data_IF_311963045756
#
_entry.id   IF_311963045756
#
_cell.length_a   1.000
_cell.length_b   1.000
_cell.length_c   1.000
_cell.angle_alpha   90.00
_cell.angle_beta   90.00
_cell.angle_gamma   90.00
#
_symmetry.space_group_name_H-M   'P 1'
#
loop_
_entity.id
_entity.type
_entity.pdbx_description
1 polymer ?
#
# COMPACT_ATOMS: atom_id res chain seq x y z
N UNK A 1 -5.35 -15.52 4.97
CA UNK A 1 -5.89 -14.45 4.75
C UNK A 1 -6.64 -14.15 5.99
N UNK A 2 -5.67 -15.01 7.11
CA UNK A 2 -6.70 -14.80 8.35
C UNK A 2 -5.39 -14.33 9.53
N UNK A 3 -4.35 -13.31 8.51
CA UNK A 3 -3.17 -13.09 9.54
C UNK A 3 -3.27 -11.44 10.03
N UNK A 4 -4.00 -10.53 9.15
CA UNK A 4 -4.25 -9.37 8.80
C UNK A 4 -4.72 -9.21 10.15
N UNK A 5 -6.39 -9.86 9.85
CA UNK A 5 -7.38 -9.41 10.64
C UNK A 5 -7.48 -10.51 12.38
N UNK A 6 -6.51 -11.40 12.33
CA UNK A 6 -6.71 -12.09 13.62
C UNK A 6 -5.73 -11.30 14.70
N UNK A 7 -5.19 -10.48 14.10
CA UNK A 7 -4.68 -9.46 15.39
C UNK A 7 -5.14 -8.37 15.92
N UNK A 8 -4.94 -8.47 17.76
CA UNK A 8 -5.60 -6.91 18.08
C UNK A 8 -5.22 -5.73 17.68
N UNK A 9 -6.23 -4.48 18.11
CA UNK A 9 -5.80 -3.53 17.48
C UNK A 9 -4.84 -3.03 17.76
N UNK A 10 -3.70 -2.48 17.14
CA UNK A 10 -2.38 -1.90 17.61
C UNK A 10 -2.50 -0.50 17.14
N UNK A 11 -2.01 0.44 18.04
CA UNK A 11 -1.62 2.05 17.58
C UNK A 11 -0.39 2.32 16.19
N UNK A 12 -0.08 1.22 15.36
CA UNK A 12 0.64 0.89 14.55
C UNK A 12 0.17 2.40 13.49
N UNK A 13 0.88 2.97 13.10
CA UNK A 13 0.30 4.16 11.95
C UNK A 13 0.82 3.16 10.32
N UNK A 14 -0.41 3.26 9.54
CA UNK A 14 -0.05 2.63 8.31
C UNK A 14 0.12 3.94 7.04
N UNK A 15 0.46 4.85 7.27
CA UNK A 15 0.53 5.64 6.71
C UNK A 15 0.85 7.11 7.67
N UNK A 16 1.79 8.40 7.45
CA UNK A 16 1.89 9.47 7.65
C UNK A 16 1.73 10.38 6.62
N UNK A 17 0.78 10.96 6.25
CA UNK A 17 1.00 11.90 4.88
C UNK A 17 1.28 13.61 5.27
N UNK A 18 2.74 13.55 4.93
CA UNK A 18 2.86 15.06 5.22
C UNK A 18 1.51 16.02 4.90
N UNK A 19 0.91 17.04 5.64
CA UNK A 19 0.47 17.96 5.16
C UNK A 19 1.21 19.48 4.87
N UNK A 20 1.08 20.05 3.79
CA UNK A 20 1.87 21.77 3.93
C UNK A 20 1.12 22.26 4.65
N UNK A 21 0.13 21.94 5.35
CA UNK A 21 -0.22 23.21 6.53
C UNK A 21 -0.18 22.51 8.07
N UNK A 22 0.47 21.95 8.39
CA UNK A 22 1.43 21.55 9.90
C UNK A 22 0.91 20.56 10.48
N UNK A 23 -0.63 19.65 9.95
CA UNK A 23 -1.38 18.70 10.61
C UNK A 23 -0.86 17.34 9.68
N UNK A 24 -0.44 16.41 10.22
CA UNK A 24 0.03 15.21 9.98
C UNK A 24 -0.83 13.93 9.93
N UNK A 25 -1.42 13.74 8.86
CA UNK A 25 -2.87 12.78 8.56
C UNK A 25 -2.10 11.23 9.13
N UNK A 26 -2.19 10.90 10.19
CA UNK A 26 -2.36 9.80 10.94
C UNK A 26 -3.11 8.38 10.56
N UNK A 27 -2.83 7.98 9.34
CA UNK A 27 -3.73 6.74 9.21
C UNK A 27 -3.62 5.74 10.39
N UNK A 28 -4.40 5.17 10.87
CA UNK A 28 -4.22 3.68 12.14
C UNK A 28 -4.44 2.54 11.70
N UNK A 29 -4.06 1.85 11.91
CA UNK A 29 -4.39 0.29 11.81
C UNK A 29 -5.69 -0.07 12.10
N UNK A 30 -6.59 0.54 12.88
CA UNK A 30 -8.33 0.44 13.29
C UNK A 30 -9.07 0.98 12.14
N UNK A 31 -8.45 1.96 11.44
CA UNK A 31 -9.01 2.53 10.65
C UNK A 31 -9.12 1.99 9.33
N UNK A 32 -7.61 1.27 9.14
CA UNK A 32 -7.52 0.26 8.31
C UNK A 32 -8.63 -0.98 8.29
N UNK A 33 -8.66 -1.33 9.42
CA UNK A 33 -9.34 -2.51 9.41
C UNK A 33 -10.98 -2.64 9.87
N UNK A 34 -10.94 -0.78 9.52
CA UNK A 34 -12.82 -0.96 8.95
C UNK A 34 -13.06 -1.19 7.38
N UNK A 35 -11.84 -1.58 6.94
CA UNK A 35 -12.14 -2.30 5.40
C UNK A 35 -12.84 -3.69 5.57
N UNK A 36 -12.49 -4.58 6.60
CA UNK A 36 -13.00 -5.89 6.79
C UNK A 36 -14.63 -5.68 6.53
N UNK A 37 -15.02 -6.85 5.51
CA UNK A 37 -16.57 -7.00 5.59
C UNK A 37 -16.74 -7.38 6.54
N UNK A 38 -18.37 -6.68 6.81
CA UNK A 38 -19.16 -6.55 8.15
C UNK A 38 -18.96 -5.63 9.61
N UNK A 39 -17.82 -4.47 9.08
CA UNK A 39 -17.78 -3.59 9.99
C UNK A 39 -18.00 -2.28 9.52
N UNK A 40 -18.38 -1.36 10.33
CA UNK A 40 -18.42 0.29 10.15
C UNK A 40 -17.14 0.73 9.91
N UNK A 41 -17.18 1.24 8.59
CA UNK A 41 -15.92 2.66 8.64
C UNK A 41 -16.13 3.90 9.36
N UNK A 42 -15.71 3.67 10.65
CA UNK A 42 -15.55 4.66 11.49
C UNK A 42 -14.38 5.54 11.38
N UNK A 43 -14.71 7.01 10.70
CA UNK A 43 -13.56 7.25 10.84
C UNK A 43 -14.28 8.59 8.80
N UNK A 44 -14.32 9.47 9.33
CA UNK A 44 -14.45 10.70 8.18
C UNK A 44 -13.75 10.69 6.87
N UNK A 45 -13.21 9.63 6.74
CA UNK A 45 -12.13 9.50 5.40
C UNK A 45 -13.25 9.69 3.71
N UNK A 46 -12.38 11.17 3.67
CA UNK A 46 -13.50 11.60 2.00
C UNK A 46 -11.90 11.08 1.28
N UNK A 47 -11.77 9.88 0.49
CA UNK A 47 -11.01 9.52 -0.62
C UNK A 47 -10.83 10.97 -1.83
N UNK A 48 -11.58 11.46 -2.01
CA UNK A 48 -11.76 12.34 -2.52
C UNK A 48 -10.64 13.67 -2.81
N UNK A 49 -9.70 13.96 -1.06
CA UNK A 49 -9.09 14.71 -0.19
C UNK A 49 -7.74 13.96 -0.78
N UNK A 50 -7.71 12.62 -1.06
CA UNK A 50 -5.91 11.94 -1.65
C UNK A 50 -6.03 11.57 -3.23
N UNK A 51 -4.89 11.20 -3.52
CA UNK A 51 -4.70 11.13 -4.40
C UNK A 51 -4.10 10.17 -5.33
N UNK A 52 -3.50 9.03 -4.21
CA UNK A 52 -3.12 8.27 -4.38
C UNK A 52 -3.12 7.40 -2.92
N UNK A 53 -3.14 5.63 -2.91
CA UNK A 53 -3.11 4.88 -1.88
C UNK A 53 -1.56 3.94 -1.88
N UNK A 54 -0.99 3.70 -0.65
CA UNK A 54 0.00 2.81 -0.89
C UNK A 54 -0.03 2.14 0.20
N UNK A 55 -0.02 0.86 0.39
CA UNK A 55 -0.19 -0.70 1.23
C UNK A 55 0.46 -2.00 1.06
N UNK A 56 0.36 -2.62 1.33
CA UNK A 56 1.36 -3.81 1.66
C UNK A 56 0.60 -4.94 1.63
N UNK A 57 0.75 -6.07 0.93
CA UNK A 57 -0.31 -7.43 0.81
C UNK A 57 0.24 -8.68 1.83
N UNK A 58 0.38 -8.83 2.42
CA UNK A 58 0.85 -9.97 2.95
C UNK A 58 0.37 -11.61 2.63
N UNK A 59 0.72 -12.52 2.11
CA UNK A 59 0.61 -13.51 1.41
C UNK A 59 1.27 -14.87 2.45
N UNK A 60 -0.30 -15.01 3.18
CA UNK A 60 0.75 -16.73 4.07
C UNK A 60 1.57 -16.46 4.81
N UNK A 61 1.81 -15.10 5.40
CA UNK A 61 3.09 -14.54 6.22
C UNK A 61 4.25 -14.69 5.93
N UNK A 62 4.25 -14.74 4.52
CA UNK A 62 5.70 -15.47 4.04
C UNK A 62 6.07 -14.30 2.80
N UNK A 63 5.15 -14.35 2.20
CA UNK A 63 5.22 -13.53 1.23
C UNK A 63 4.65 -11.93 1.43
N UNK A 64 5.40 -10.23 0.55
CA UNK A 64 5.12 -9.28 0.49
C UNK A 64 4.65 -8.84 -1.25
N UNK A 65 3.60 -8.17 -1.17
CA UNK A 65 3.28 -7.20 -2.34
C UNK A 65 3.53 -5.92 -1.71
N UNK A 66 3.27 -5.17 -2.74
CA UNK A 66 2.98 -3.56 -2.52
C UNK A 66 1.66 -3.23 -3.36
N UNK A 67 0.60 -2.69 -2.96
CA UNK A 67 -0.31 -2.30 -3.20
C UNK A 67 0.03 -0.61 -3.71
N UNK A 68 -0.25 -0.42 -4.89
CA UNK A 68 -0.10 1.07 -4.94
C UNK A 68 -1.61 1.15 -5.86
N UNK A 69 -2.54 2.54 -5.76
CA UNK A 69 -3.79 2.82 -6.03
C UNK A 69 -3.24 4.24 -6.24
N UNK A 70 -3.38 4.54 -7.76
CA UNK A 70 -3.30 6.00 -8.46
C UNK A 70 -4.51 6.73 -9.10
N UNK A 71 -5.11 7.36 -8.31
CA UNK A 71 -6.53 8.24 -8.61
C UNK A 71 -6.03 8.76 -10.28
N UNK A 72 -4.65 9.84 -9.98
CA UNK A 72 -4.58 10.41 -11.58
C UNK A 72 -4.07 9.43 -12.68
N UNK A 73 -3.89 8.20 -12.73
CA UNK A 73 -4.03 7.18 -13.94
C UNK A 73 -5.09 6.19 -13.87
N UNK A 74 -6.17 6.33 -13.06
CA UNK A 74 -6.97 5.77 -12.72
C UNK A 74 -6.38 3.71 -12.83
N UNK A 75 -5.67 4.07 -12.08
CA UNK A 75 -4.92 2.41 -11.92
C UNK A 75 -4.59 1.67 -10.64
N UNK A 76 -4.92 0.59 -10.34
CA UNK A 76 -4.62 -0.34 -9.28
C UNK A 76 -3.08 -1.55 -9.73
N UNK A 77 -2.20 -1.13 -9.10
CA UNK A 77 -1.04 -1.61 -9.26
C UNK A 77 -1.09 -2.62 -7.70
N UNK A 78 -0.74 -4.31 -8.35
CA UNK A 78 -0.41 -5.19 -7.16
C UNK A 78 1.00 -5.51 -7.57
N UNK A 79 2.20 -5.15 -6.96
CA UNK A 79 3.49 -5.21 -7.92
C UNK A 79 4.21 -6.15 -6.63
N UNK A 80 4.79 -7.74 -7.68
CA UNK A 80 5.05 -8.60 -6.47
C UNK A 80 6.57 -8.41 -7.15
N UNK A 81 7.48 -8.05 -6.01
CA UNK A 81 8.53 -8.19 -5.93
C UNK A 81 9.94 -9.53 -6.22
N UNK A 82 8.71 -10.61 -6.30
CA UNK A 82 9.57 -12.22 -6.97
C UNK A 82 8.51 -11.76 -8.55
N UNK A 83 9.75 -12.06 -9.57
CA UNK A 83 9.08 -11.56 -10.86
C UNK A 83 8.09 -12.92 -11.16
N UNK A 84 6.46 -12.30 -11.63
CA UNK A 84 5.70 -12.53 -11.61
C UNK A 84 5.05 -12.53 -12.68
N UNK A 85 4.67 -13.28 -13.41
CA UNK A 85 3.70 -13.50 -14.92
C UNK A 85 2.24 -12.77 -14.29
N UNK A 86 1.42 -12.89 -13.32
CA UNK A 86 0.30 -12.55 -12.75
C UNK A 86 -0.26 -11.08 -12.40
N UNK A 87 1.39 -10.41 -12.11
CA UNK A 87 0.92 -8.52 -11.82
C UNK A 87 -0.17 -8.69 -12.37
N UNK A 88 -0.55 -8.26 -13.97
CA UNK A 88 -1.45 -7.80 -14.39
C UNK A 88 -2.55 -8.35 -13.66
N UNK A 89 -3.48 -9.62 -14.11
CA UNK A 89 -4.05 -9.92 -13.21
C UNK A 89 -4.44 -10.03 -11.89
N UNK A 90 -3.78 -9.87 -11.00
CA UNK A 90 -3.49 -9.55 -9.71
C UNK A 90 -4.28 -8.17 -9.47
N UNK A 91 -3.40 -7.05 -10.20
CA UNK A 91 -3.92 -6.06 -10.07
C UNK A 91 -5.49 -5.63 -10.83
N UNK A 92 -5.37 -6.02 -12.08
CA UNK A 92 -6.98 -6.45 -12.40
C UNK A 92 -8.39 -7.06 -11.62
N UNK A 93 -7.66 -8.02 -10.84
CA UNK A 93 -8.64 -8.65 -9.47
C UNK A 93 -8.55 -7.46 -8.72
N UNK A 94 -7.66 -6.49 -8.06
CA UNK A 94 -7.78 -5.55 -7.11
C UNK A 94 -8.23 -4.10 -7.10
N UNK A 95 -8.31 -4.26 -8.65
CA UNK A 95 -9.23 -2.95 -9.45
C UNK A 95 -10.67 -2.77 -9.45
N UNK A 96 -11.09 -4.51 -9.48
CA UNK A 96 -12.53 -4.84 -9.81
C UNK A 96 -12.81 -4.67 -7.93
N UNK A 97 -12.35 -5.43 -7.05
CA UNK A 97 -12.81 -5.66 -5.61
C UNK A 97 -12.61 -4.05 -5.17
N UNK A 98 -11.95 -3.13 -5.68
CA UNK A 98 -11.66 -1.54 -5.26
C UNK A 98 -12.79 -0.67 -5.62
N UNK A 99 -13.29 -1.22 -6.84
CA UNK A 99 -14.60 -0.84 -7.50
C UNK A 99 -16.00 -1.64 -6.35
N UNK A 100 -16.09 -2.56 -6.27
CA UNK A 100 -16.74 -3.00 -5.16
C UNK A 100 -17.17 -2.58 -4.20
N UNK A 101 -15.96 -1.96 -3.40
CA UNK A 101 -15.77 -1.23 -2.23
C UNK A 101 -16.35 0.28 -1.81
N UNK A 102 -16.01 1.02 -3.13
CA UNK A 102 -16.79 2.00 -3.28
C UNK A 102 -18.14 2.15 -4.21
N UNK A 103 -18.37 1.34 -4.69
CA UNK A 103 -19.68 0.79 -4.75
C UNK A 103 -20.30 0.78 -3.37
N UNK A 104 -20.17 -0.10 -2.71
CA UNK A 104 -20.97 -0.90 -1.45
C UNK A 104 -20.80 0.77 -0.28
N UNK A 105 -19.54 1.05 -0.19
CA UNK A 105 -18.99 2.63 0.87
C UNK A 105 -20.52 3.76 0.08
N UNK A 106 -20.61 3.50 -1.01
CA UNK A 106 -22.13 4.61 -1.73
C UNK A 106 -23.26 4.40 -1.05
N UNK A 107 -23.61 2.87 -1.25
CA UNK A 107 -24.70 2.36 -0.95
C UNK A 107 -25.41 2.08 0.74
N UNK A 108 -24.02 2.04 1.17
CA UNK A 108 -24.29 1.75 2.88
C UNK A 108 -24.09 3.07 3.94
N UNK A 109 -23.29 3.71 3.50
CA UNK A 109 -22.64 5.33 3.83
C UNK A 109 -23.02 6.59 2.76
N UNK A 110 -23.65 6.63 1.99
CA UNK A 110 -23.58 7.76 0.88
C UNK A 110 -22.36 8.40 0.34
N UNK A 111 -21.48 7.94 0.66
CA UNK A 111 -20.16 8.40 0.63
C UNK A 111 -19.64 8.03 -1.55
N UNK A 112 -19.53 9.26 -2.09
CA UNK A 112 -19.67 8.98 -3.31
C UNK A 112 -18.17 9.30 -3.79
N UNK A 113 -16.89 9.48 -2.76
CA UNK A 113 -15.93 9.58 -3.12
C UNK A 113 -15.26 8.29 -4.21
N UNK A 114 -14.34 8.63 -5.36
CA UNK A 114 -13.81 7.71 -5.67
C UNK A 114 -14.68 6.94 -6.85
N UNK A 115 -16.15 6.80 -6.79
CA UNK A 115 -17.34 5.54 -6.63
C UNK A 115 -17.04 5.74 -8.54
N UNK A 116 -17.46 6.92 -9.23
CA UNK A 116 -17.06 7.02 -10.83
C UNK A 116 -15.85 6.72 -11.25
N UNK A 117 -14.89 7.26 -10.71
CA UNK A 117 -12.92 6.20 -10.89
C UNK A 117 -13.01 4.81 -11.79
N UNK A 118 -12.84 5.03 -13.11
CA UNK A 118 -12.55 4.14 -14.10
C UNK A 118 -11.62 3.49 -13.69
N UNK A 119 -11.45 2.53 -12.17
CA UNK A 119 -10.61 1.94 -11.98
C UNK A 119 -10.15 0.68 -12.72
N UNK A 120 -8.52 0.46 -13.52
CA UNK A 120 -8.10 -0.76 -14.19
C UNK A 120 -6.70 -1.22 -13.63
N UNK A 121 -6.20 -2.51 -13.60
CA UNK A 121 -5.43 -3.20 -13.44
C UNK A 121 -4.52 -2.62 -14.38
N UNK A 122 -2.99 -2.43 -13.33
CA UNK A 122 -1.93 -2.38 -14.56
C UNK A 122 -0.48 -3.00 -13.36
N UNK A 123 0.87 -2.48 -14.55
CA UNK A 123 2.03 -3.10 -14.40
C UNK A 123 2.99 -2.15 -14.35
N UNK A 124 4.03 -2.40 -12.99
CA UNK A 124 4.69 -1.31 -13.22
C UNK A 124 6.36 -2.34 -13.10
N UNK A 125 7.17 -1.00 -13.74
CA UNK A 125 8.67 -1.73 -14.34
C UNK A 125 9.28 -1.67 -12.86
N UNK A 126 9.69 -2.59 -12.02
CA UNK A 126 10.59 -2.78 -11.07
C UNK A 126 11.59 -3.57 -11.26
N UNK A 127 12.71 -3.57 -9.56
CA UNK A 127 14.15 -4.60 -9.87
C UNK A 127 12.90 -5.72 -9.24
N UNK A 128 13.46 -6.89 -9.42
CA UNK A 128 13.08 -7.90 -9.11
C UNK A 128 14.00 -8.55 -7.74
N UNK A 129 13.41 -9.13 -6.98
CA UNK A 129 14.26 -9.83 -5.47
C UNK A 129 15.01 -11.19 -6.01
N UNK A 130 16.34 -11.18 -5.20
CA UNK A 130 17.57 -12.21 -6.16
C UNK A 130 17.53 -13.53 -4.55
N UNK A 131 16.64 -13.58 -3.95
CA UNK A 131 16.68 -14.44 -2.78
C UNK A 131 14.69 -14.78 -2.45
N UNK A 132 15.19 -15.03 -1.17
CA UNK A 132 13.97 -16.05 -0.66
C UNK A 132 13.13 -14.64 0.31
N UNK A 133 13.92 -13.86 0.81
CA UNK A 133 13.64 -13.33 2.57
C UNK A 133 13.80 -11.76 2.08
N UNK A 134 13.73 -10.79 1.09
CA UNK A 134 13.57 -9.45 0.89
C UNK A 134 12.67 -9.00 0.10
N UNK A 135 11.50 -9.65 0.39
CA UNK A 135 10.43 -9.18 -0.60
C UNK A 135 9.82 -7.87 0.44
N UNK A 136 9.77 -8.10 1.68
CA UNK A 136 9.42 -7.34 2.60
C UNK A 136 10.48 -5.80 2.56
N UNK A 137 12.09 -5.57 2.31
CA UNK A 137 12.39 -4.62 2.48
C UNK A 137 12.05 -4.39 0.80
N UNK A 138 12.18 -5.01 -0.16
CA UNK A 138 11.57 -4.25 -1.24
C UNK A 138 10.37 -3.77 -1.76
N UNK A 139 9.65 -4.63 -0.73
CA UNK A 139 8.09 -3.32 -0.98
C UNK A 139 8.53 -2.13 -0.19
N UNK A 140 8.95 -1.69 0.35
CA UNK A 140 9.12 -1.02 1.37
C UNK A 140 10.27 0.11 0.58
N UNK A 141 11.09 -0.22 -0.04
CA UNK A 141 11.82 0.50 -1.49
C UNK A 141 11.10 0.71 -2.48
N UNK A 142 10.18 0.22 -2.97
CA UNK A 142 8.74 0.36 -4.06
C UNK A 142 7.99 1.40 -3.67
N UNK A 143 7.55 1.19 -2.01
CA UNK A 143 7.01 2.39 -1.43
C UNK A 143 7.42 3.84 -1.52
N UNK A 144 8.42 3.67 -1.15
CA UNK A 144 9.24 5.33 -0.92
C UNK A 144 9.52 5.69 -2.53
N UNK A 145 10.02 4.84 -3.32
CA UNK A 145 10.33 5.41 -4.80
C UNK A 145 9.04 5.67 -5.35
N UNK A 146 7.93 5.23 -4.79
CA UNK A 146 6.57 6.01 -5.34
C UNK A 146 6.35 7.30 -4.74
N UNK A 147 6.36 7.29 -3.21
CA UNK A 147 6.12 8.71 -2.23
C UNK A 147 7.13 9.45 -3.10
N UNK A 148 8.40 9.60 -3.34
CA UNK A 148 9.56 10.25 -3.99
C UNK A 148 8.72 11.00 -5.18
N UNK A 149 8.32 10.18 -6.09
CA UNK A 149 8.13 10.18 -8.03
C UNK A 149 6.77 11.06 -7.86
N UNK A 150 6.02 10.51 -6.89
CA UNK A 150 4.95 11.29 -6.33
C UNK A 150 4.12 13.09 -6.88
N UNK A 151 3.61 13.64 -8.12
CA UNK A 151 2.39 12.71 -8.78
C UNK A 151 2.37 11.97 -9.88
N UNK A 152 3.89 12.31 -10.25
CA UNK A 152 4.51 11.54 -11.47
C UNK A 152 4.61 10.01 -11.37
N UNK A 153 4.50 9.10 -12.25
CA UNK A 153 4.68 8.33 -12.37
C UNK A 153 6.61 7.92 -11.80
N UNK A 154 6.99 6.80 -11.16
CA UNK A 154 7.67 6.40 -10.52
C UNK A 154 8.57 5.45 -11.43
N UNK A 155 9.97 5.79 -11.65
CA UNK A 155 11.40 4.90 -12.35
C UNK A 155 11.97 4.18 -11.03
N UNK A 156 11.18 3.15 -10.60
CA UNK A 156 12.22 2.05 -9.54
C UNK A 156 12.87 1.96 -9.91
N UNK A 157 14.33 2.11 -9.77
CA UNK A 157 16.03 1.77 -10.00
C UNK A 157 16.76 1.76 -8.67
N UNK A 158 16.90 0.44 -8.39
CA UNK A 158 17.42 0.22 -6.84
C UNK A 158 18.01 -0.73 -6.97
N UNK A 159 19.17 -1.28 -6.53
CA UNK A 159 20.09 -2.56 -6.28
C UNK A 159 19.14 -3.97 -5.33
N UNK A 160 19.01 -4.92 -6.02
CA UNK A 160 18.38 -6.01 -5.40
C UNK A 160 19.42 -7.24 -4.65
N UNK A 161 20.57 -6.72 -4.71
CA UNK A 161 21.68 -7.97 -4.17
C UNK A 161 21.27 -8.28 -2.97
N UNK A 162 21.40 -9.38 -2.73
CA UNK A 162 21.35 -9.66 -1.18
C UNK A 162 22.11 -9.02 -0.26
N UNK A 163 23.64 -8.76 -0.17
CA UNK A 163 24.18 -7.78 0.75
C UNK A 163 23.79 -6.49 0.62
N UNK A 164 22.98 -6.10 -0.62
CA UNK A 164 22.46 -4.43 -0.49
C UNK A 164 20.96 -4.68 0.12
N UNK A 165 20.24 -5.65 0.23
CA UNK A 165 18.32 -5.59 0.63
C UNK A 165 19.19 -6.10 2.21
N UNK A 166 20.34 -7.03 2.76
CA UNK A 166 20.70 -6.99 4.48
C UNK A 166 21.17 -5.36 4.70
N UNK A 167 21.96 -4.67 4.15
CA UNK A 167 22.65 -3.14 4.25
C UNK A 167 21.54 -2.37 4.60
N UNK A 168 20.45 -2.53 3.49
CA UNK A 168 19.02 -1.32 3.50
C UNK A 168 18.43 -2.23 4.89
N UNK A 169 17.64 -3.45 4.95
CA UNK A 169 16.98 -4.36 6.36
C UNK A 169 17.37 -2.83 7.70
N UNK A 170 18.87 -3.13 7.78
CA UNK A 170 19.84 -3.23 9.01
C UNK A 170 19.57 -1.27 8.91
N UNK A 171 19.57 -0.38 8.13
CA UNK A 171 19.43 0.86 7.42
C UNK A 171 17.65 1.14 8.34
N UNK A 172 16.76 0.63 7.32
CA UNK A 172 15.36 0.62 7.88
C UNK A 172 15.00 0.52 9.82
N UNK A 173 15.93 -0.95 10.38
CA UNK A 173 15.98 -0.77 11.35
C UNK A 173 16.28 0.42 12.49
N UNK A 174 17.30 0.79 11.65
CA UNK A 174 18.13 1.99 12.60
C UNK A 174 17.53 2.89 12.25
N UNK A 175 16.55 3.66 11.30
CA UNK A 175 15.92 4.73 11.00
C UNK A 175 14.38 4.58 11.93
N UNK A 176 14.23 2.88 12.54
CA UNK A 176 12.64 3.00 12.94
C UNK A 176 13.10 2.70 14.65
N UNK A 177 14.41 2.53 15.06
CA UNK A 177 14.64 3.01 16.72
C UNK A 177 14.94 4.20 17.09
N UNK A 178 15.94 4.85 15.96
CA UNK A 178 15.84 6.52 16.13
C UNK A 178 14.34 7.52 16.44
N UNK A 179 13.52 7.34 15.25
CA UNK A 179 12.43 7.17 15.57
C UNK A 179 11.60 7.10 16.53
N UNK A 180 11.18 6.13 17.31
CA UNK A 180 11.01 5.55 17.97
C UNK A 180 11.42 6.33 19.63
N UNK A 181 12.69 6.71 19.79
CA UNK A 181 13.05 7.70 20.51
C UNK A 181 13.82 6.24 22.10
N UNK A 182 14.13 5.60 21.53
CA UNK A 182 14.72 4.69 22.13
C UNK A 182 16.34 4.29 21.81
#
# INVERSE_FOLDING_TARGET
>A
VTELWGKRDTEVVVSVVPSQLGNNYVIHHSEFNTLRPHQWLVGETDFDNYKAIVSFINIGNVHWKFLYISAADSTVYVVDPARSAIEQADSDNAAKRLREYFNMRRICLGKTDWVNVKWKGGVLEHPFQRDGSSCGVIVIKMAKAVMEAFPKKAEMSFGTAPRLMADERKHLALELLEASGV
#
